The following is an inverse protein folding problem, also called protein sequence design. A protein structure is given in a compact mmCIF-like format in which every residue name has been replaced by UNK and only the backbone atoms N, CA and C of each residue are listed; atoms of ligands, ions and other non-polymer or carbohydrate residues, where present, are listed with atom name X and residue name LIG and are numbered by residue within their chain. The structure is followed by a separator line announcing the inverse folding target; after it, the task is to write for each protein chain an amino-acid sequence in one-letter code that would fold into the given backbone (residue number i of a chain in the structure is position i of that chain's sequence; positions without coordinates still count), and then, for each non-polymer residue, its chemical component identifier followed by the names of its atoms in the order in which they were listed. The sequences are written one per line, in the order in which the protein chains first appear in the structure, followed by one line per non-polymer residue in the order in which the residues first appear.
data_IF_528937152882
#
_entry.id   IF_528937152882
#
_cell.length_a   1.000
_cell.length_b   1.000
_cell.length_c   1.000
_cell.angle_alpha   90.00
_cell.angle_beta   90.00
_cell.angle_gamma   90.00
#
_symmetry.space_group_name_H-M   'P 1'
#
loop_
_entity.id
_entity.type
_entity.pdbx_description
1 polymer ?
#
# COMPACT_ATOMS: atom_id res chain seq x y z
N UNK A 1 18.92 -1.45 9.85
CA UNK A 1 17.83 -1.97 9.48
C UNK A 1 18.34 -2.76 7.82
N UNK A 2 17.71 -3.74 7.52
CA UNK A 2 18.51 -4.49 6.33
C UNK A 2 16.89 -5.42 6.06
N UNK A 3 16.95 -4.85 4.33
CA UNK A 3 15.81 -5.30 3.96
C UNK A 3 16.40 -6.50 3.12
N UNK A 4 15.95 -7.83 3.07
CA UNK A 4 16.68 -9.09 2.49
C UNK A 4 15.79 -8.78 0.97
N UNK A 5 16.71 -9.45 0.40
CA UNK A 5 16.49 -9.82 -1.23
C UNK A 5 16.83 -10.92 -2.16
N UNK A 6 15.97 -11.27 -3.15
CA UNK A 6 16.62 -12.74 -3.95
C UNK A 6 16.82 -12.02 -5.35
N UNK A 7 17.33 -13.38 -5.84
CA UNK A 7 17.26 -12.77 -7.41
C UNK A 7 16.71 -13.47 -8.35
N UNK A 8 15.83 -12.94 -8.85
CA UNK A 8 15.06 -13.49 -9.94
C UNK A 8 15.16 -13.02 -11.52
N UNK A 9 14.75 -14.56 -12.14
CA UNK A 9 15.08 -14.00 -13.91
C UNK A 9 13.68 -13.52 -14.21
N UNK A 10 13.62 -12.47 -15.39
CA UNK A 10 12.44 -11.99 -15.64
C UNK A 10 12.74 -11.66 -17.77
N UNK A 11 11.53 -11.58 -17.60
CA UNK A 11 11.52 -11.81 -19.31
C UNK A 11 10.62 -10.16 -19.58
N UNK A 12 11.56 -9.15 -20.00
CA UNK A 12 11.54 -8.26 -20.41
C UNK A 12 10.03 -8.28 -21.09
N UNK A 13 9.07 -7.87 -20.80
CA UNK A 13 7.47 -7.83 -21.44
C UNK A 13 7.87 -6.84 -22.87
N UNK A 14 8.04 -5.42 -22.91
CA UNK A 14 8.62 -5.06 -24.16
C UNK A 14 9.33 -5.80 -25.46
N UNK A 15 10.21 -6.24 -24.79
CA UNK A 15 11.05 -7.23 -25.55
C UNK A 15 11.14 -8.89 -25.35
N UNK A 16 10.19 -9.42 -25.91
CA UNK A 16 10.25 -11.15 -25.36
C UNK A 16 11.21 -11.72 -26.10
N UNK A 17 11.75 -10.76 -26.66
CA UNK A 17 12.80 -11.61 -27.96
C UNK A 17 14.19 -11.47 -27.28
N UNK A 18 14.65 -10.77 -26.26
CA UNK A 18 15.81 -10.52 -25.66
C UNK A 18 15.53 -11.42 -24.59
N UNK A 19 17.50 -11.89 -24.26
CA UNK A 19 17.46 -12.64 -23.17
C UNK A 19 16.86 -12.24 -21.40
N UNK A 20 17.05 -13.32 -21.00
CA UNK A 20 15.85 -13.03 -19.66
C UNK A 20 17.18 -12.31 -18.49
N UNK A 21 16.80 -11.36 -18.10
CA UNK A 21 17.40 -10.52 -16.79
C UNK A 21 17.75 -11.10 -15.57
N UNK A 22 18.58 -10.47 -14.62
CA UNK A 22 18.45 -11.25 -13.22
C UNK A 22 18.00 -9.68 -12.61
N UNK A 23 17.28 -10.01 -11.82
CA UNK A 23 16.96 -8.72 -11.07
C UNK A 23 16.35 -8.80 -9.21
N UNK A 24 16.99 -7.90 -8.46
CA UNK A 24 16.74 -8.61 -6.89
C UNK A 24 15.16 -8.51 -7.25
N UNK A 25 15.08 -8.71 -6.47
CA UNK A 25 13.25 -8.55 -5.63
C UNK A 25 13.42 -8.53 -4.03
N UNK A 26 12.57 -8.24 -3.31
CA UNK A 26 12.24 -7.97 -2.12
C UNK A 26 12.03 -9.69 -1.40
N UNK A 27 12.97 -10.50 -0.88
CA UNK A 27 12.42 -11.34 0.01
C UNK A 27 11.49 -10.97 1.15
N UNK A 28 10.24 -11.46 1.07
CA UNK A 28 9.62 -10.76 2.61
C UNK A 28 9.57 -11.54 3.75
N UNK A 29 9.94 -10.49 4.72
CA UNK A 29 10.28 -11.65 6.11
C UNK A 29 9.33 -11.97 7.09
N UNK A 30 8.18 -12.00 6.38
CA UNK A 30 6.84 -12.72 6.93
C UNK A 30 5.76 -11.53 6.65
N UNK A 31 4.41 -12.25 7.06
CA UNK A 31 3.38 -11.24 7.26
C UNK A 31 2.80 -10.93 8.41
N UNK A 32 2.45 -9.89 9.09
CA UNK A 32 1.89 -9.02 10.48
C UNK A 32 0.41 -9.08 10.07
N UNK A 33 -0.58 -9.64 11.17
CA UNK A 33 -1.76 -8.88 10.99
C UNK A 33 -2.16 -8.03 11.85
N UNK A 34 -3.28 -7.39 11.88
CA UNK A 34 -4.06 -6.99 12.96
C UNK A 34 -3.55 -7.34 14.63
N UNK A 35 -4.03 -8.06 14.57
CA UNK A 35 -3.76 -8.95 16.42
C UNK A 35 -2.32 -8.90 16.72
N UNK A 36 -1.58 -9.16 16.15
CA UNK A 36 0.26 -8.82 16.69
C UNK A 36 0.34 -7.57 16.62
N UNK A 37 0.18 -6.67 15.64
CA UNK A 37 -0.17 -5.20 15.87
C UNK A 37 -0.21 -4.72 17.09
N UNK A 38 -1.34 -5.59 17.51
CA UNK A 38 -2.29 -4.88 18.73
C UNK A 38 -1.36 -5.06 20.28
N UNK A 39 -1.08 -6.09 20.27
CA UNK A 39 -0.05 -6.65 21.07
C UNK A 39 1.09 -6.44 20.80
N UNK A 40 1.51 -5.95 20.22
CA UNK A 40 2.97 -5.39 19.96
C UNK A 40 2.92 -3.23 20.41
N UNK A 41 1.83 -3.01 19.95
CA UNK A 41 1.51 -1.94 20.28
C UNK A 41 1.66 -1.12 21.71
N UNK A 42 0.46 -2.49 22.72
CA UNK A 42 -0.06 -2.88 23.93
C UNK A 42 1.26 -3.06 25.20
N UNK A 43 1.92 -3.92 24.14
CA UNK A 43 3.19 -3.83 24.92
C UNK A 43 4.57 -2.75 25.21
N UNK A 44 4.25 -1.93 24.14
CA UNK A 44 5.59 -1.05 23.95
C UNK A 44 5.33 0.24 23.70
N UNK A 45 3.80 0.89 23.47
CA UNK A 45 3.53 1.98 23.37
C UNK A 45 2.64 2.56 23.77
N UNK A 46 1.68 1.97 24.39
CA UNK A 46 0.58 2.44 25.20
C UNK A 46 0.28 1.39 26.64
N UNK A 47 -0.10 2.02 27.43
CA UNK A 47 -1.14 0.81 28.92
C UNK A 47 -2.58 0.33 28.20
N UNK A 48 -2.88 0.48 27.48
CA UNK A 48 -4.34 -0.05 27.09
C UNK A 48 -4.03 -1.27 26.48
N UNK A 49 -5.05 -1.79 27.08
CA UNK A 49 -5.22 -3.59 26.63
C UNK A 49 -4.86 -3.99 25.36
N UNK A 50 -4.12 -5.08 24.94
CA UNK A 50 -3.82 -5.49 23.73
C UNK A 50 -5.53 -5.94 22.91
N UNK A 51 -6.58 -6.46 23.61
CA UNK A 51 -8.24 -5.92 23.31
C UNK A 51 -8.38 -5.34 22.70
N UNK A 52 -8.78 -4.32 23.53
CA UNK A 52 -8.93 -2.42 23.32
C UNK A 52 -7.91 -2.17 21.75
N UNK A 53 -7.40 -2.05 21.69
CA UNK A 53 -6.19 -1.77 20.87
C UNK A 53 -6.69 -2.48 19.55
N UNK A 54 -6.84 -4.13 19.46
CA UNK A 54 -7.07 -4.35 18.49
C UNK A 54 -8.59 -4.07 17.56
N UNK A 55 -9.20 -3.86 18.83
CA UNK A 55 -11.17 -3.35 18.68
C UNK A 55 -10.54 -1.94 17.86
N UNK A 56 -10.10 -1.09 18.37
CA UNK A 56 -9.78 0.28 17.87
C UNK A 56 -9.20 -0.16 16.21
N UNK A 57 -8.12 -0.38 16.05
CA UNK A 57 -7.23 -1.69 14.35
C UNK A 57 -8.46 -1.51 13.67
N UNK A 58 -9.63 -2.71 14.61
CA UNK A 58 -10.82 -2.98 13.29
C UNK A 58 -11.41 -1.80 12.73
N UNK A 59 -12.28 -1.07 14.10
CA UNK A 59 -12.45 0.01 13.68
C UNK A 59 -12.07 1.06 12.90
N UNK A 60 -10.54 1.56 13.02
CA UNK A 60 -9.91 2.32 11.81
C UNK A 60 -9.95 1.42 10.45
N UNK A 61 -10.05 0.33 10.18
CA UNK A 61 -10.10 -0.31 8.81
C UNK A 61 -11.80 -0.32 8.57
N UNK A 62 -12.80 -0.03 9.20
CA UNK A 62 -14.11 0.35 9.00
C UNK A 62 -14.19 1.55 8.11
N UNK A 63 -13.36 2.28 9.33
CA UNK A 63 -13.57 4.03 8.82
C UNK A 63 -12.89 3.74 7.63
N UNK A 64 -11.86 3.36 7.35
CA UNK A 64 -10.94 3.77 5.99
C UNK A 64 -12.04 3.22 5.16
N UNK A 65 -12.52 2.49 4.41
CA UNK A 65 -13.45 1.74 3.63
C UNK A 65 -14.54 2.43 3.52
N UNK A 66 -15.13 2.96 4.42
CA UNK A 66 -16.33 3.74 4.49
C UNK A 66 -16.03 5.71 3.88
N UNK A 67 -14.50 6.00 4.56
CA UNK A 67 -14.39 6.92 3.92
C UNK A 67 -13.87 7.11 2.44
N UNK A 68 -13.11 5.80 1.62
CA UNK A 68 -12.51 5.69 0.63
C UNK A 68 -14.07 5.43 -0.11
N UNK A 69 -15.28 4.95 -0.19
CA UNK A 69 -16.19 4.47 -0.52
C UNK A 69 -16.67 6.15 -0.90
N UNK A 70 -16.99 6.80 0.08
CA UNK A 70 -17.26 8.32 -0.40
C UNK A 70 -16.70 9.12 -1.28
N UNK A 71 -15.05 8.75 -1.39
CA UNK A 71 -14.22 9.48 -2.40
C UNK A 71 -13.34 10.34 -1.64
N UNK A 72 -13.36 10.32 -0.07
CA UNK A 72 -12.36 10.80 0.39
C UNK A 72 -11.22 10.24 0.48
N UNK A 73 -9.78 11.18 0.92
CA UNK A 73 -8.89 10.20 0.95
C UNK A 73 -8.74 10.71 2.29
N UNK A 74 -7.52 9.83 2.73
CA UNK A 74 -8.01 9.10 4.31
C UNK A 74 -5.80 9.62 4.63
N UNK A 75 -5.53 10.55 5.41
CA UNK A 75 -4.30 10.79 5.68
C UNK A 75 -4.23 9.78 7.19
N UNK A 76 -3.17 9.24 7.27
CA UNK A 76 -2.61 8.46 8.24
C UNK A 76 -1.34 8.92 9.08
N UNK A 77 -1.27 10.60 9.11
CA UNK A 77 -0.05 11.16 10.03
C UNK A 77 0.82 11.15 9.25
N UNK A 78 2.45 10.58 9.90
CA UNK A 78 3.41 10.16 8.42
C UNK A 78 3.33 8.98 7.87
N UNK A 79 2.60 8.31 8.25
CA UNK A 79 2.49 7.10 7.43
C UNK A 79 2.66 7.06 6.17
N UNK A 80 1.39 7.71 5.71
CA UNK A 80 1.24 8.53 4.09
C UNK A 80 -0.21 8.44 3.97
N UNK A 81 -1.28 8.21 2.92
CA UNK A 81 -2.74 8.78 2.44
C UNK A 81 -3.00 7.72 1.34
N UNK A 82 -4.18 7.21 1.80
CA UNK A 82 -4.92 6.42 0.71
C UNK A 82 -6.03 7.28 0.19
N UNK A 83 -5.96 7.22 -1.18
CA UNK A 83 -7.14 7.44 -2.12
C UNK A 83 -7.70 6.83 -3.04
N UNK A 84 -8.40 6.87 -3.40
CA UNK A 84 -9.50 6.33 -4.57
C UNK A 84 -9.23 6.80 -6.00
N UNK A 85 -8.50 6.13 -7.02
CA UNK A 85 -8.57 6.47 -8.42
C UNK A 85 -9.93 5.69 -9.54
N UNK A 86 -10.53 6.59 -10.37
CA UNK A 86 -10.97 5.88 -11.27
C UNK A 86 -10.35 5.86 -12.66
N UNK A 87 -10.51 4.87 -13.78
CA UNK A 87 -10.15 4.73 -14.85
C UNK A 87 -11.12 4.97 -15.65
N UNK A 88 -11.37 5.97 -16.88
CA UNK A 88 -11.84 6.55 -17.83
C UNK A 88 -11.66 5.93 -19.17
N UNK A 89 -12.05 5.92 -20.11
CA UNK A 89 -12.04 5.81 -21.31
C UNK A 89 -11.86 7.44 -21.50
N UNK A 90 -10.91 7.90 -22.70
CA UNK A 90 -11.37 9.00 -23.40
C UNK A 90 -12.28 8.86 -24.55
N UNK A 91 -12.60 9.87 -24.55
CA UNK A 91 -13.44 10.39 -25.44
C UNK A 91 -13.10 11.75 -26.33
N UNK A 92 -13.72 12.21 -27.32
CA UNK A 92 -13.31 13.08 -28.36
C UNK A 92 -13.85 14.19 -27.71
N UNK A 93 -15.06 14.03 -27.29
CA UNK A 93 -16.03 15.78 -27.06
C UNK A 93 -16.28 15.16 -24.91
N UNK A 94 -15.83 16.41 -24.70
CA UNK A 94 -16.41 16.85 -23.38
C UNK A 94 -17.68 15.98 -22.81
N UNK A 95 -18.51 16.57 -23.47
CA UNK A 95 -20.05 16.37 -23.25
C UNK A 95 -20.70 14.55 -23.47
N UNK A 96 -19.61 13.28 -24.04
CA UNK A 96 -19.44 12.13 -23.86
C UNK A 96 -18.81 11.86 -22.78
N UNK A 97 -17.93 12.14 -22.26
CA UNK A 97 -17.78 11.83 -20.81
C UNK A 97 -18.86 11.64 -19.65
N UNK A 98 -19.12 10.17 -19.09
CA UNK A 98 -20.47 10.22 -18.68
C UNK A 98 -19.58 8.68 -17.67
N UNK A 99 -20.68 8.73 -16.87
CA UNK A 99 -20.43 7.27 -15.82
C UNK A 99 -19.77 6.39 -16.03
N UNK A 100 -20.72 5.73 -17.70
CA UNK A 100 -20.32 4.50 -18.41
C UNK A 100 -19.20 4.55 -19.21
N UNK A 101 -18.54 5.70 -19.13
CA UNK A 101 -17.52 6.22 -19.64
C UNK A 101 -16.05 5.48 -18.48
N UNK A 102 -16.38 4.95 -17.12
CA UNK A 102 -15.73 4.35 -16.16
C UNK A 102 -15.52 3.39 -16.15
N UNK A 103 -14.40 3.02 -16.27
CA UNK A 103 -13.95 1.01 -16.79
C UNK A 103 -13.65 0.46 -15.27
N UNK A 104 -12.64 1.35 -13.99
CA UNK A 104 -12.95 0.59 -13.19
C UNK A 104 -12.34 1.79 -11.91
N UNK A 105 -12.44 1.13 -10.67
CA UNK A 105 -11.86 1.98 -9.42
C UNK A 105 -11.02 1.33 -8.69
N UNK A 106 -9.93 1.84 -8.63
CA UNK A 106 -9.12 1.50 -8.16
C UNK A 106 -8.42 2.29 -6.76
N UNK A 107 -7.75 1.60 -5.12
CA UNK A 107 -7.28 2.22 -4.43
C UNK A 107 -5.59 2.56 -4.27
N UNK A 108 -5.30 3.55 -3.79
CA UNK A 108 -4.21 3.92 -3.80
C UNK A 108 -3.28 4.17 -2.80
N UNK A 109 -2.39 3.80 -2.17
CA UNK A 109 -1.64 4.05 -1.02
C UNK A 109 -0.14 4.78 -1.33
N UNK A 110 -0.19 6.43 -1.16
CA UNK A 110 1.17 7.14 -1.21
C UNK A 110 1.56 7.38 0.19
N UNK A 111 3.20 7.14 0.35
CA UNK A 111 4.15 6.80 1.04
C UNK A 111 4.41 8.40 0.97
N UNK A 112 4.31 8.80 2.96
CA UNK A 112 4.55 10.04 3.60
C UNK A 112 6.17 9.98 3.68
N UNK A 113 6.86 11.38 3.85
CA UNK A 113 7.78 11.55 3.78
C UNK A 113 8.72 10.78 4.31
N UNK A 114 8.06 10.65 6.18
CA UNK A 114 9.02 9.93 6.75
C UNK A 114 8.93 8.67 7.01
N UNK A 115 8.09 7.78 6.06
CA UNK A 115 8.28 6.33 5.56
C UNK A 115 9.17 6.18 4.60
N UNK A 116 9.33 7.52 3.96
CA UNK A 116 10.14 7.43 3.06
C UNK A 116 11.49 7.20 2.65
N UNK A 117 11.93 8.32 4.23
CA UNK A 117 13.00 8.44 3.99
C UNK A 117 13.61 7.53 5.10
N UNK A 118 13.02 6.81 5.80
CA UNK A 118 13.47 5.25 6.88
C UNK A 118 13.57 4.59 5.64
N UNK A 119 12.79 4.53 5.09
CA UNK A 119 12.93 2.82 3.90
C UNK A 119 14.17 3.36 2.69
N UNK A 120 14.65 4.71 2.83
CA UNK A 120 15.99 4.57 2.26
C UNK A 120 17.30 4.52 2.26
N UNK A 121 17.36 4.88 3.95
CA UNK A 121 17.95 3.97 4.60
C UNK A 121 18.32 3.03 5.00
N UNK A 122 17.55 2.36 4.68
CA UNK A 122 17.42 0.71 4.45
C UNK A 122 19.03 0.21 3.82
N UNK A 123 19.67 -0.54 4.83
CA UNK A 123 20.82 -2.05 4.19
C UNK A 123 19.81 -2.86 3.44
N UNK A 124 20.71 -3.49 2.31
CA UNK A 124 19.60 -4.45 1.53
C UNK A 124 20.98 -5.89 1.43
N UNK A 125 20.39 -6.90 1.50
CA UNK A 125 21.21 -8.23 2.39
C UNK A 125 20.42 -9.41 1.61
N UNK A 126 21.51 -10.17 1.27
CA UNK A 126 20.67 -11.66 0.15
C UNK A 126 20.35 -12.49 1.12
#
# INVERSE_FOLDING_TARGET
MSLKYKVVQLVNPAKREEPKKFYAQLAESGRVELDEIANSISETSTTVSHIDVHAVLLALTDELLKRLERGESVHLGKLGYFHTTIQSKGQDKESDVTASSIEGVKVRFVAGDALKDKLKAAHFEK
#
